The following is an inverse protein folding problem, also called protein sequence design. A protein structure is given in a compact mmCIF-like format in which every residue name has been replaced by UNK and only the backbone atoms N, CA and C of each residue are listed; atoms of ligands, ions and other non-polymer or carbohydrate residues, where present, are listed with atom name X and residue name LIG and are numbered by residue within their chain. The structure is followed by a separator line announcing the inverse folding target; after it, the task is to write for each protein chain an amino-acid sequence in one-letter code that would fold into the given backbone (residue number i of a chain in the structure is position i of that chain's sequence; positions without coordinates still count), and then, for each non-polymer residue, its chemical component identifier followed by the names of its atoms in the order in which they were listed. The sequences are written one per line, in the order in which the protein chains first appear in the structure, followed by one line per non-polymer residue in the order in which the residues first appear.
data_IF_038025355932
#
_entry.id   IF_038025355932
#
_cell.length_a   1.000
_cell.length_b   1.000
_cell.length_c   1.000
_cell.angle_alpha   90.00
_cell.angle_beta   90.00
_cell.angle_gamma   90.00
#
_symmetry.space_group_name_H-M   'P 1'
#
loop_
_entity.id
_entity.type
_entity.pdbx_description
1 polymer ?
#
# COMPACT_ATOMS: atom_id res chain seq x y z
N UNK A 1 19.83 -0.42 -5.97
CA UNK A 1 19.19 -1.39 -6.26
C UNK A 1 18.43 -0.98 -7.02
N UNK A 2 17.89 -2.01 -8.17
CA UNK A 2 16.83 -1.66 -9.46
C UNK A 2 15.49 -2.26 -8.40
N UNK A 3 14.70 -1.08 -8.84
CA UNK A 3 12.99 -1.38 -8.35
C UNK A 3 12.31 -2.92 -9.03
N UNK A 4 13.12 -3.32 -9.75
CA UNK A 4 12.63 -4.84 -10.50
C UNK A 4 12.98 -5.70 -9.57
N UNK A 5 13.54 -5.81 -8.74
CA UNK A 5 13.39 -6.79 -7.50
C UNK A 5 12.37 -6.99 -6.57
N UNK A 6 11.87 -5.74 -6.30
CA UNK A 6 10.06 -5.70 -5.58
C UNK A 6 9.66 -6.58 -6.45
N UNK A 7 9.15 -6.23 -8.24
CA UNK A 7 8.36 -6.42 -8.45
C UNK A 7 8.30 -8.13 -8.49
N UNK A 8 9.68 -9.02 -8.33
CA UNK A 8 10.00 -10.41 -8.74
C UNK A 8 9.52 -11.20 -7.54
N UNK A 9 9.14 -10.67 -6.44
CA UNK A 9 8.27 -11.72 -5.28
C UNK A 9 7.00 -11.17 -5.12
N UNK A 10 6.05 -10.35 -6.30
CA UNK A 10 4.70 -11.09 -6.60
C UNK A 10 4.30 -11.97 -6.86
N UNK A 11 5.43 -12.13 -8.13
CA UNK A 11 5.06 -13.84 -8.56
C UNK A 11 4.63 -14.99 -8.51
N UNK A 12 4.95 -15.38 -6.83
CA UNK A 12 4.78 -16.70 -5.84
C UNK A 12 3.47 -16.34 -5.59
N UNK A 13 2.36 -16.16 -6.84
CA UNK A 13 0.98 -16.49 -6.29
C UNK A 13 0.84 -18.16 -6.91
N UNK A 14 0.62 -18.99 -5.62
CA UNK A 14 0.83 -20.42 -5.95
C UNK A 14 -0.38 -21.15 -5.76
N UNK A 15 -1.27 -20.60 -5.25
CA UNK A 15 -2.51 -21.25 -5.40
C UNK A 15 -3.89 -20.46 -5.17
N UNK A 16 -4.35 -20.82 -6.85
CA UNK A 16 -5.97 -20.61 -7.26
C UNK A 16 -6.67 -21.87 -6.90
N UNK A 17 -7.19 -21.97 -5.72
CA UNK A 17 -8.38 -22.64 -5.70
C UNK A 17 -9.85 -22.36 -6.49
N UNK A 18 -9.93 -23.38 -7.23
CA UNK A 18 -11.53 -22.52 -7.76
C UNK A 18 -12.49 -23.45 -6.62
N UNK A 19 -13.72 -23.07 -6.17
CA UNK A 19 -14.38 -23.40 -5.19
C UNK A 19 -15.58 -23.60 -6.96
N UNK A 20 -16.52 -24.49 -6.98
CA UNK A 20 -17.77 -24.27 -7.71
C UNK A 20 -18.71 -24.30 -6.43
N UNK A 21 -19.25 -23.25 -6.34
CA UNK A 21 -20.26 -23.10 -5.65
C UNK A 21 -21.82 -24.02 -6.18
N UNK A 22 -22.46 -24.65 -6.91
CA UNK A 22 -23.46 -25.33 -7.33
C UNK A 22 -24.38 -24.72 -6.30
N UNK A 23 -25.12 -23.80 -6.90
CA UNK A 23 -26.59 -23.37 -6.50
C UNK A 23 -27.66 -23.98 -7.51
N UNK A 24 -28.79 -24.83 -7.25
CA UNK A 24 -29.19 -25.79 -7.70
C UNK A 24 -31.09 -25.09 -8.51
N UNK A 25 -30.97 -23.69 -8.25
CA UNK A 25 -32.27 -23.48 -8.40
C UNK A 25 -32.10 -22.07 -9.43
N UNK A 26 -30.61 -21.71 -9.85
CA UNK A 26 -30.98 -20.84 -10.42
C UNK A 26 -29.38 -20.94 -12.06
N UNK A 27 -30.19 -20.62 -13.07
CA UNK A 27 -29.12 -20.77 -14.59
C UNK A 27 -28.27 -19.54 -14.03
N UNK A 28 -27.28 -19.24 -13.23
CA UNK A 28 -26.11 -17.92 -13.66
C UNK A 28 -24.81 -18.62 -13.08
N UNK A 29 -24.22 -19.57 -13.58
CA UNK A 29 -22.73 -19.84 -12.63
C UNK A 29 -21.66 -18.43 -13.12
N UNK A 30 -21.74 -17.74 -11.92
CA UNK A 30 -20.39 -17.27 -11.93
C UNK A 30 -19.39 -17.32 -11.42
N UNK A 31 -17.89 -17.35 -12.34
CA UNK A 31 -16.75 -18.07 -11.76
C UNK A 31 -16.54 -17.19 -10.60
N UNK A 32 -16.40 -17.70 -9.26
CA UNK A 32 -15.85 -16.74 -8.22
C UNK A 32 -14.24 -16.82 -8.03
N UNK A 33 -13.76 -16.23 -8.55
CA UNK A 33 -11.78 -16.68 -8.44
C UNK A 33 -11.80 -16.32 -6.89
N UNK A 34 -11.82 -17.09 -5.62
CA UNK A 34 -11.56 -16.92 -4.52
C UNK A 34 -9.70 -17.19 -4.81
N UNK A 35 -9.50 -15.18 -4.66
CA UNK A 35 -8.12 -15.43 -4.60
C UNK A 35 -7.43 -15.32 -2.94
N UNK A 36 -6.90 -16.19 -2.69
CA UNK A 36 -6.30 -16.75 -1.23
C UNK A 36 -4.75 -16.42 -1.37
N UNK A 37 -4.73 -14.99 -0.73
CA UNK A 37 -3.31 -14.52 -0.37
C UNK A 37 -3.19 -15.10 0.91
N UNK A 38 -2.27 -16.19 1.05
CA UNK A 38 -1.16 -16.49 1.94
C UNK A 38 -0.49 -15.62 2.51
N UNK A 39 -0.97 -14.63 3.10
CA UNK A 39 -0.01 -13.72 3.96
C UNK A 39 0.07 -14.18 5.27
N UNK A 40 1.26 -15.48 5.74
CA UNK A 40 1.43 -15.10 6.84
C UNK A 40 2.19 -14.27 7.25
N UNK A 41 1.75 -13.91 8.14
CA UNK A 41 2.66 -12.75 9.70
C UNK A 41 3.59 -13.39 10.07
N UNK A 42 4.05 -14.20 10.28
CA UNK A 42 5.13 -14.98 11.08
C UNK A 42 6.57 -13.84 11.05
N UNK A 43 6.92 -13.32 10.05
CA UNK A 43 8.11 -13.20 9.44
C UNK A 43 8.50 -11.27 9.74
N UNK A 44 7.78 -10.69 9.88
CA UNK A 44 7.82 -9.29 9.65
C UNK A 44 7.57 -8.20 11.15
N UNK A 45 6.59 -8.73 11.47
CA UNK A 45 6.37 -8.08 12.71
C UNK A 45 7.18 -8.26 14.42
N UNK A 46 7.86 -9.40 14.35
CA UNK A 46 8.89 -9.50 15.13
C UNK A 46 10.54 -8.70 15.19
N UNK A 47 10.60 -8.66 13.40
CA UNK A 47 11.20 -7.51 13.05
C UNK A 47 11.28 -6.18 13.64
N UNK A 48 10.11 -5.89 13.21
CA UNK A 48 9.57 -4.43 13.40
C UNK A 48 9.50 -3.90 15.01
N UNK A 49 9.21 -4.71 15.55
CA UNK A 49 9.00 -5.07 17.27
C UNK A 49 9.93 -4.62 17.69
N UNK A 50 11.21 -5.56 17.30
CA UNK A 50 12.89 -5.28 17.80
C UNK A 50 13.48 -3.74 17.27
N UNK A 51 13.22 -3.33 16.14
CA UNK A 51 13.73 -1.95 15.66
C UNK A 51 13.13 -0.95 16.59
N UNK A 52 11.76 -0.84 16.46
CA UNK A 52 10.71 0.24 17.41
C UNK A 52 11.41 0.31 18.81
N UNK A 53 11.40 -1.41 19.70
CA UNK A 53 12.01 -1.02 21.13
C UNK A 53 13.54 -0.71 20.98
N UNK A 54 14.11 -0.95 20.40
CA UNK A 54 15.88 -0.57 19.81
C UNK A 54 15.60 1.18 20.26
N UNK A 55 15.02 1.33 18.94
CA UNK A 55 14.85 3.11 18.79
C UNK A 55 14.21 3.78 20.50
N UNK A 56 13.06 2.98 20.98
CA UNK A 56 13.39 3.37 22.07
C UNK A 56 13.65 3.36 23.34
N UNK A 57 14.86 2.51 23.20
CA UNK A 57 15.94 2.60 24.10
C UNK A 57 17.07 3.36 23.56
N UNK A 58 17.03 3.82 22.52
CA UNK A 58 18.48 4.73 21.44
C UNK A 58 17.56 5.50 20.81
N UNK A 59 17.34 6.43 21.45
CA UNK A 59 16.52 7.73 20.20
C UNK A 59 17.33 8.71 20.13
N UNK A 60 18.56 8.74 20.07
CA UNK A 60 19.71 8.99 19.64
C UNK A 60 20.64 8.40 18.51
N UNK A 61 19.83 7.06 17.99
CA UNK A 61 20.11 6.31 16.58
C UNK A 61 20.15 7.61 15.39
N UNK A 62 20.55 7.02 14.40
CA UNK A 62 20.15 7.40 12.48
C UNK A 62 18.53 6.84 12.62
N UNK A 63 18.76 5.41 13.58
CA UNK A 63 17.56 4.54 13.23
C UNK A 63 16.04 5.09 13.76
N UNK A 64 16.16 6.86 14.67
CA UNK A 64 15.24 7.25 15.54
C UNK A 64 14.78 8.11 14.09
N UNK A 65 15.02 8.70 13.26
CA UNK A 65 14.35 9.83 12.57
C UNK A 65 13.29 8.65 11.50
N UNK A 66 13.21 7.33 11.76
CA UNK A 66 12.32 6.40 10.74
C UNK A 66 11.37 5.95 11.74
N UNK A 67 11.27 6.59 13.19
CA UNK A 67 10.26 5.70 14.38
C UNK A 67 8.67 5.80 13.49
N UNK A 68 8.47 6.71 12.79
CA UNK A 68 7.01 6.88 12.61
C UNK A 68 6.79 5.88 11.20
N UNK A 69 7.81 5.89 9.92
CA UNK A 69 7.76 4.69 9.41
C UNK A 69 7.65 3.40 9.58
N UNK A 70 8.36 3.16 10.42
CA UNK A 70 8.06 1.65 11.39
C UNK A 70 7.12 1.75 11.90
N UNK A 71 6.49 1.84 12.76
CA UNK A 71 4.92 2.27 13.51
C UNK A 71 4.01 2.07 12.32
N UNK A 72 3.65 2.80 11.49
CA UNK A 72 2.72 3.09 10.29
C UNK A 72 2.90 1.68 9.49
N UNK A 73 4.44 0.97 9.43
CA UNK A 73 4.54 -0.47 8.85
C UNK A 73 3.88 -1.40 9.64
N UNK A 74 4.20 -1.37 10.65
CA UNK A 74 3.77 -2.09 11.60
C UNK A 74 2.36 -2.30 11.81
N UNK A 75 1.20 -1.46 12.25
CA UNK A 75 -0.53 -0.90 11.79
C UNK A 75 -0.84 -1.55 10.58
N UNK A 76 -0.23 -1.31 9.26
CA UNK A 76 -0.54 -1.63 8.17
C UNK A 76 -0.26 -3.29 8.37
N UNK A 77 0.75 -4.16 8.95
CA UNK A 77 0.88 -4.98 8.31
C UNK A 77 -0.04 -5.96 9.17
N UNK A 78 -0.08 -5.30 10.70
CA UNK A 78 -1.86 -5.72 11.79
C UNK A 78 -2.74 -5.52 10.55
N UNK A 79 -3.30 -4.66 10.13
CA UNK A 79 -4.45 -3.99 9.37
C UNK A 79 -4.83 -5.68 8.43
N UNK A 80 -3.55 -6.12 7.42
CA UNK A 80 -3.20 -6.89 6.70
C UNK A 80 -3.64 -8.28 7.16
N UNK A 81 -3.41 -8.35 8.16
CA UNK A 81 -2.94 -9.81 8.79
C UNK A 81 -3.82 -10.56 9.34
N UNK A 82 -4.37 -9.93 10.27
CA UNK A 82 -5.35 -9.87 11.42
C UNK A 82 -6.63 -9.46 11.25
N UNK A 83 -6.68 -7.74 10.26
CA UNK A 83 -8.35 -7.27 10.73
C UNK A 83 -8.88 -7.86 8.97
N UNK A 84 -10.16 -8.88 9.44
CA UNK A 84 -10.65 -9.19 7.99
C UNK A 84 -11.29 -8.58 6.82
N UNK A 85 -11.89 -7.20 8.05
CA UNK A 85 -12.67 -6.08 7.11
C UNK A 85 -11.69 -5.44 5.89
N UNK A 86 -10.48 -5.19 7.12
CA UNK A 86 -9.46 -4.44 5.97
C UNK A 86 -8.85 -4.66 5.03
N UNK A 87 -8.49 -6.47 5.39
CA UNK A 87 -7.75 -7.34 4.29
C UNK A 87 -8.76 -7.25 3.22
N UNK A 88 -10.34 -8.09 3.45
CA UNK A 88 -11.59 -7.92 2.64
C UNK A 88 -11.40 -7.06 1.25
N UNK A 89 -11.30 -5.86 2.08
CA UNK A 89 -11.95 -4.33 1.40
C UNK A 89 -10.42 -4.17 0.48
N UNK A 90 -9.28 -4.90 0.68
CA UNK A 90 -7.94 -4.54 -0.39
C UNK A 90 -7.78 -5.41 -1.11
N UNK A 91 -8.67 -6.93 -0.89
CA UNK A 91 -8.20 -7.78 -1.96
C UNK A 91 -9.66 -7.59 -3.05
N UNK A 92 -10.78 -7.25 -2.49
CA UNK A 92 -11.69 -6.42 -3.40
C UNK A 92 -11.37 -5.39 -4.52
N UNK A 93 -10.34 -4.54 -4.33
CA UNK A 93 -9.81 -3.24 -4.52
C UNK A 93 -8.67 -3.21 -5.66
N UNK A 94 -7.80 -4.18 -5.11
CA UNK A 94 -7.04 -4.53 -5.55
C UNK A 94 -6.44 -4.50 -7.03
N UNK A 95 -7.77 -5.38 -7.66
CA UNK A 95 -7.72 -5.66 -9.18
C UNK A 95 -7.66 -3.55 -9.82
N UNK A 96 -8.95 -3.25 -9.26
CA UNK A 96 -8.57 -1.75 -10.08
C UNK A 96 -7.77 -1.13 -9.51
N UNK A 97 -6.93 -0.96 -8.52
CA UNK A 97 -5.87 -0.24 -8.26
C UNK A 97 -4.74 -0.96 -8.95
N UNK A 98 -4.39 -1.38 -9.12
CA UNK A 98 -3.13 -2.47 -9.99
C UNK A 98 -3.77 -1.96 -11.40
N UNK A 99 -4.59 -1.93 -12.10
CA UNK A 99 -5.30 -1.46 -13.57
C UNK A 99 -4.42 -0.13 -13.76
N UNK A 100 -4.86 0.37 -12.78
CA UNK A 100 -4.62 2.43 -12.61
C UNK A 100 -3.53 2.74 -12.66
N UNK A 101 -2.97 1.91 -11.58
CA UNK A 101 -1.57 2.20 -11.18
C UNK A 101 -0.28 2.76 -11.89
N UNK A 102 -0.27 1.62 -13.05
CA UNK A 102 0.70 2.06 -13.95
C UNK A 102 0.47 3.75 -14.65
N UNK A 103 -0.60 3.81 -14.56
CA UNK A 103 -1.33 5.37 -15.77
C UNK A 103 -1.41 6.15 -15.28
N UNK A 104 -1.98 6.31 -13.99
CA UNK A 104 -2.30 6.91 -12.96
C UNK A 104 -0.84 7.83 -12.30
N UNK A 105 0.01 7.20 -12.26
CA UNK A 105 1.00 8.03 -11.58
C UNK A 105 2.25 8.27 -12.87
N UNK A 106 1.82 7.94 -14.13
CA UNK A 106 2.81 8.47 -15.51
C UNK A 106 1.82 9.92 -15.56
N UNK A 107 0.59 9.73 -15.72
CA UNK A 107 -0.18 11.29 -15.78
C UNK A 107 0.42 12.07 -15.15
N UNK A 108 0.27 11.64 -13.56
CA UNK A 108 -0.04 12.72 -12.34
C UNK A 108 1.96 13.15 -12.64
N UNK A 109 2.98 12.38 -12.32
CA UNK A 109 3.87 12.64 -12.64
C UNK A 109 4.31 13.63 -13.68
N UNK A 110 3.66 14.11 -15.12
CA UNK A 110 3.59 14.68 -15.87
C UNK A 110 3.12 16.11 -15.98
N UNK A 111 1.91 15.73 -15.29
CA UNK A 111 1.14 17.59 -14.89
C UNK A 111 2.01 18.70 -14.28
N UNK A 112 2.93 17.94 -13.38
CA UNK A 112 4.15 18.77 -12.66
C UNK A 112 5.07 19.19 -12.97
N UNK A 113 6.19 19.74 -12.92
CA UNK A 113 7.42 19.74 -13.13
C UNK A 113 8.62 19.86 -11.56
N UNK A 114 9.66 19.46 -11.15
CA UNK A 114 10.12 19.97 -9.59
C UNK A 114 10.19 21.23 -9.57
N UNK A 115 10.53 22.30 -10.61
CA UNK A 115 10.49 23.47 -10.75
C UNK A 115 9.22 24.32 -10.10
N UNK A 116 8.33 23.87 -10.92
CA UNK A 116 6.58 24.44 -10.90
C UNK A 116 6.07 24.41 -9.78
N UNK A 117 6.43 23.09 -8.73
CA UNK A 117 5.83 22.43 -7.83
C UNK A 117 6.58 23.57 -6.30
N UNK A 118 7.82 23.83 -6.41
CA UNK A 118 8.79 24.72 -5.59
C UNK A 118 9.68 23.47 -4.94
N UNK A 119 9.82 22.56 -5.35
CA UNK A 119 10.95 21.51 -5.45
C UNK A 119 10.31 20.39 -5.28
N UNK A 120 11.04 18.83 -5.12
CA UNK A 120 10.48 18.16 -4.93
C UNK A 120 9.91 17.53 -4.01
N UNK A 121 9.74 18.04 -2.98
CA UNK A 121 8.65 17.37 -1.57
C UNK A 121 7.33 18.25 -1.90
N UNK A 122 7.26 19.40 -2.41
CA UNK A 122 6.42 19.84 -3.26
C UNK A 122 5.80 19.01 -4.24
N UNK A 123 6.57 18.45 -5.52
CA UNK A 123 6.22 17.95 -6.28
C UNK A 123 5.63 16.50 -6.01
N UNK A 124 6.60 16.02 -5.09
CA UNK A 124 5.67 14.67 -4.83
C UNK A 124 4.39 14.62 -3.98
N UNK A 125 3.93 15.73 -3.38
CA UNK A 125 2.70 15.90 -2.69
C UNK A 125 1.46 16.44 -3.81
N UNK A 126 2.31 16.84 -4.75
CA UNK A 126 0.81 17.22 -6.08
C UNK A 126 0.77 16.22 -6.74
N UNK A 127 1.99 15.31 -7.04
CA UNK A 127 1.54 14.19 -7.98
C UNK A 127 0.76 12.93 -6.81
N UNK A 128 0.78 12.89 -5.56
CA UNK A 128 0.24 12.10 -4.80
C UNK A 128 -1.25 12.52 -4.49
N UNK A 129 -1.63 13.80 -4.41
CA UNK A 129 -2.83 14.77 -4.58
C UNK A 129 -3.65 14.10 -5.71
N UNK A 130 -3.04 14.36 -6.64
CA UNK A 130 -3.55 13.74 -7.88
C UNK A 130 -3.75 12.22 -8.43
N UNK A 131 -3.04 11.46 -7.31
CA UNK A 131 -3.34 9.92 -7.83
C UNK A 131 -4.26 9.57 -6.99
N UNK A 132 -4.52 10.16 -5.91
CA UNK A 132 -5.96 10.21 -4.91
C UNK A 132 -7.02 10.96 -5.60
N UNK A 133 -6.85 11.90 -6.00
CA UNK A 133 -7.93 12.02 -7.16
C UNK A 133 -8.46 11.48 -8.09
N UNK A 134 -7.78 11.02 -8.82
CA UNK A 134 -7.71 9.61 -10.21
C UNK A 134 -8.23 8.37 -9.72
N UNK A 135 -7.74 8.01 -8.20
CA UNK A 135 -8.41 6.93 -7.33
C UNK A 135 -9.85 6.53 -7.14
N UNK A 136 -10.08 8.04 -6.56
CA UNK A 136 -11.26 8.06 -5.88
C UNK A 136 -12.41 8.45 -7.06
N UNK A 137 -12.34 8.86 -8.44
CA UNK A 137 -12.62 9.04 -9.44
C UNK A 137 -13.23 7.90 -10.38
N UNK A 138 -12.34 6.83 -10.68
CA UNK A 138 -12.11 5.68 -11.34
C UNK A 138 -12.39 4.83 -10.64
N UNK A 139 -12.18 4.38 -9.25
CA UNK A 139 -11.81 2.91 -8.34
C UNK A 139 -12.77 3.41 -7.21
N UNK A 140 -13.55 4.42 -6.86
CA UNK A 140 -14.55 4.90 -5.80
C UNK A 140 -13.32 5.04 -4.28
N UNK A 141 -14.31 5.90 -3.37
CA UNK A 141 -13.98 5.98 -2.13
C UNK A 141 -13.29 4.82 -0.90
N UNK A 142 -13.91 3.36 -1.13
CA UNK A 142 -13.28 2.85 -1.07
C UNK A 142 -12.02 1.88 -1.15
N UNK A 143 -11.69 2.08 -2.35
CA UNK A 143 -10.46 1.91 -3.20
C UNK A 143 -9.11 3.20 -2.79
N UNK A 144 -9.89 4.38 -2.18
CA UNK A 144 -8.88 5.61 -1.97
C UNK A 144 -8.97 5.05 -0.16
N UNK A 145 -9.48 4.88 0.55
CA UNK A 145 -9.93 4.44 1.61
C UNK A 145 -8.19 3.43 2.01
N UNK A 146 -8.26 2.04 1.03
CA UNK A 146 -7.19 1.60 1.04
C UNK A 146 -6.18 1.79 0.75
N UNK A 147 -6.11 2.58 -0.17
CA UNK A 147 -4.57 3.24 -0.66
C UNK A 147 -3.87 4.40 0.42
N UNK A 148 -5.09 4.75 0.91
CA UNK A 148 -4.61 5.89 1.90
C UNK A 148 -4.16 4.82 3.51
N UNK A 149 -4.52 3.76 3.27
CA UNK A 149 -4.15 2.53 4.37
C UNK A 149 -2.50 2.16 3.86
N UNK A 150 -2.66 1.37 2.64
CA UNK A 150 -1.15 1.33 2.26
C UNK A 150 0.21 1.77 1.99
N UNK A 151 -0.53 3.43 1.83
CA UNK A 151 0.86 4.27 1.32
C UNK A 151 0.90 5.23 2.80
N UNK A 152 0.16 4.84 4.06
CA UNK A 152 1.23 6.02 5.26
C UNK A 152 2.33 5.46 5.75
N UNK A 153 3.19 4.24 5.64
CA UNK A 153 4.15 4.40 5.63
C UNK A 153 5.05 5.29 4.63
N UNK A 154 4.70 5.35 3.48
CA UNK A 154 5.82 6.10 2.72
C UNK A 154 5.47 7.71 3.13
N UNK A 155 4.08 8.30 3.67
CA UNK A 155 3.78 9.67 3.58
C UNK A 155 4.83 9.87 5.42
N UNK A 156 4.84 8.28 6.26
CA UNK A 156 5.36 8.68 7.14
C UNK A 156 7.10 9.17 6.43
N UNK A 157 7.52 8.26 6.17
CA UNK A 157 8.91 8.10 5.43
C UNK A 157 9.23 9.61 4.86
N UNK A 158 7.97 10.37 3.60
CA UNK A 158 8.17 11.33 3.17
C UNK A 158 8.95 12.63 4.21
N UNK A 159 7.86 12.49 4.84
CA UNK A 159 7.83 13.65 6.30
C UNK A 159 9.26 13.07 6.88
N UNK A 160 10.21 12.50 6.83
CA UNK A 160 11.57 12.29 7.18
C UNK A 160 12.47 13.24 6.13
N UNK A 161 12.44 12.96 5.07
CA UNK A 161 12.89 13.36 3.81
C UNK A 161 12.47 14.69 3.43
N UNK A 162 11.59 15.24 3.44
CA UNK A 162 10.83 16.44 3.01
C UNK A 162 10.32 17.40 4.36
N UNK A 163 11.23 17.34 5.21
CA UNK A 163 11.07 17.91 6.42
C UNK A 163 10.65 19.62 5.76
N UNK A 164 9.51 20.17 6.29
CA UNK A 164 9.10 21.06 6.49
C UNK A 164 9.52 21.34 7.56
N UNK A 165 10.83 22.32 7.47
CA UNK A 165 10.60 23.48 8.71
C UNK A 165 9.34 23.94 8.81
N UNK A 166 8.46 22.79 10.17
CA UNK A 166 7.44 23.54 10.75
C UNK A 166 7.89 24.97 11.03
#
# INVERSE_FOLDING_TARGET
MSSKKYLANWKKIKRVRRVLQYDKSNTDSQDIIEVSYDLSPGNVEPILDCQISFIERCPTSELANFLGYLKESKTLYGNLCTELDFRTKFLRNVPCLNHEFQDIYNVCGKKFTVEEAGGFCAYNFAVLQCVMSDITEKCGEESLHVFNGLYQPMISLDKVFCRRDD
#
